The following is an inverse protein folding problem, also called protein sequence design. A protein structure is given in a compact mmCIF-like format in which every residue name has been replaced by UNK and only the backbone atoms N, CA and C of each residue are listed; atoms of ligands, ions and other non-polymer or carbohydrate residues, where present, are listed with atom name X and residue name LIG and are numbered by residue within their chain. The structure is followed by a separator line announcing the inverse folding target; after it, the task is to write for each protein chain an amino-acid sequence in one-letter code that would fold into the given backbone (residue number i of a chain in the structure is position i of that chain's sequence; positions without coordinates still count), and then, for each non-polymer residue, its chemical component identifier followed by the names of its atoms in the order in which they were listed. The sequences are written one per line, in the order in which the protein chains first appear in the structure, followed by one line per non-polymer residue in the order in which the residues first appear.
data_IF_271595664571
#
_entry.id   IF_271595664571
#
_cell.length_a   1.000
_cell.length_b   1.000
_cell.length_c   1.000
_cell.angle_alpha   90.00
_cell.angle_beta   90.00
_cell.angle_gamma   90.00
#
_symmetry.space_group_name_H-M   'P 1'
#
loop_
_entity.id
_entity.type
_entity.pdbx_description
1 polymer ?
#
# COMPACT_ATOMS: atom_id res chain seq x y z
N UNK A 1 7.57 -6.19 17.95
CA UNK A 1 7.11 -5.61 17.91
C UNK A 1 5.29 -5.02 17.44
N UNK A 2 4.65 -3.86 18.31
CA UNK A 2 3.35 -4.25 18.03
C UNK A 2 3.02 -4.38 16.43
N UNK A 3 2.05 -4.98 16.26
CA UNK A 3 1.62 -5.38 14.53
C UNK A 3 1.02 -3.93 14.16
N UNK A 4 -0.03 -3.62 14.68
CA UNK A 4 -0.67 -2.35 14.73
C UNK A 4 0.43 -1.35 13.93
N UNK A 5 1.56 -0.97 15.22
CA UNK A 5 2.57 0.06 14.83
C UNK A 5 3.48 -0.31 13.44
N UNK A 6 3.66 -1.86 13.47
CA UNK A 6 4.61 -1.89 11.64
C UNK A 6 4.02 -1.64 10.96
N UNK A 7 2.29 -1.94 10.85
CA UNK A 7 2.17 -2.25 9.87
C UNK A 7 1.45 0.11 9.17
N UNK A 8 1.22 0.32 10.54
CA UNK A 8 1.13 1.54 10.44
C UNK A 8 2.43 2.69 9.96
N UNK A 9 3.30 2.03 10.35
CA UNK A 9 5.00 2.85 9.71
C UNK A 9 5.02 2.20 8.51
N UNK A 10 4.39 1.03 7.64
CA UNK A 10 5.21 0.69 7.01
C UNK A 10 4.12 1.41 5.72
N UNK A 11 3.07 1.71 6.17
CA UNK A 11 1.80 2.24 5.22
C UNK A 11 2.27 3.83 5.05
N UNK A 12 2.67 4.39 6.52
CA UNK A 12 3.38 5.81 6.43
C UNK A 12 4.34 6.39 5.88
N UNK A 13 5.31 5.03 5.49
CA UNK A 13 6.89 5.27 4.80
C UNK A 13 7.00 4.83 3.11
N UNK A 14 5.49 4.13 2.44
CA UNK A 14 5.39 3.93 1.12
C UNK A 14 4.97 4.72 1.32
N UNK A 15 3.45 5.35 1.83
CA UNK A 15 2.94 6.49 1.45
C UNK A 15 4.00 7.64 1.17
N UNK A 16 4.64 8.09 2.20
CA UNK A 16 5.36 9.35 2.24
C UNK A 16 6.52 9.47 1.23
N UNK A 17 6.81 7.71 0.53
CA UNK A 17 7.75 8.00 -0.05
C UNK A 17 7.02 8.24 -1.64
N UNK A 18 6.06 7.18 -1.91
CA UNK A 18 5.29 7.28 -3.23
C UNK A 18 4.81 8.80 -3.27
N UNK A 19 4.34 9.89 -2.01
CA UNK A 19 4.03 11.11 -2.21
C UNK A 19 5.01 11.80 -2.78
N UNK A 20 6.36 11.87 -2.03
CA UNK A 20 7.20 12.99 -2.15
C UNK A 20 8.16 12.42 -3.36
N UNK A 21 8.98 11.37 -3.42
CA UNK A 21 9.31 11.16 -4.31
C UNK A 21 9.00 9.85 -5.57
N UNK A 22 7.54 9.77 -6.03
CA UNK A 22 6.94 8.58 -6.68
C UNK A 22 8.24 8.15 -7.65
N UNK A 23 8.94 9.13 -8.27
CA UNK A 23 10.19 8.11 -9.41
C UNK A 23 10.79 7.06 -8.78
N UNK A 24 11.38 7.64 -7.73
CA UNK A 24 12.02 6.88 -6.97
C UNK A 24 11.88 5.27 -6.87
N UNK A 25 10.12 5.94 -5.70
CA UNK A 25 9.69 4.91 -5.29
C UNK A 25 9.08 3.39 -6.38
N UNK A 26 8.84 4.20 -7.57
CA UNK A 26 8.14 3.36 -8.71
C UNK A 26 9.32 2.53 -9.10
N UNK A 27 10.43 3.60 -9.50
CA UNK A 27 11.76 2.22 -9.82
C UNK A 27 11.55 1.05 -8.96
N UNK A 28 11.93 1.40 -7.09
CA UNK A 28 11.83 0.30 -6.69
C UNK A 28 11.07 -0.52 -6.48
N UNK A 29 9.12 -0.33 -7.52
CA UNK A 29 8.31 -1.47 -7.57
C UNK A 29 8.63 -1.70 -8.87
N UNK A 30 9.80 -1.75 -9.66
CA UNK A 30 9.94 -2.38 -11.42
C UNK A 30 8.98 -1.44 -12.23
N UNK A 31 8.36 -0.01 -11.81
CA UNK A 31 7.70 0.56 -12.64
C UNK A 31 8.88 1.47 -13.53
N UNK A 32 8.32 2.44 -14.82
CA UNK A 32 8.99 3.10 -15.51
C UNK A 32 8.21 3.80 -15.51
N UNK A 33 8.36 5.21 -14.41
CA UNK A 33 7.96 6.26 -14.39
C UNK A 33 8.14 7.29 -15.60
N UNK A 34 9.73 7.26 -16.79
CA UNK A 34 10.34 7.57 -17.90
C UNK A 34 9.09 7.52 -18.53
N UNK A 35 8.74 5.98 -19.16
CA UNK A 35 8.03 5.73 -20.18
C UNK A 35 6.58 6.08 -20.12
N UNK A 36 6.19 6.30 -18.48
CA UNK A 36 4.83 7.16 -18.14
C UNK A 36 4.97 8.29 -16.95
N UNK A 37 5.04 9.81 -17.67
CA UNK A 37 4.90 10.62 -17.05
C UNK A 37 4.02 10.88 -16.23
N UNK A 38 2.70 10.61 -16.21
CA UNK A 38 1.46 10.83 -15.70
C UNK A 38 1.49 10.00 -14.96
N UNK A 39 2.19 8.83 -14.47
CA UNK A 39 2.50 7.61 -13.46
C UNK A 39 2.80 8.75 -12.19
N UNK A 40 3.44 9.74 -12.10
CA UNK A 40 4.21 10.11 -10.80
C UNK A 40 3.02 11.27 -10.21
N UNK A 41 1.86 11.85 -11.07
CA UNK A 41 0.80 12.76 -10.14
C UNK A 41 -0.32 11.68 -9.82
N UNK A 42 -0.11 10.41 -10.97
CA UNK A 42 -1.60 9.39 -10.10
C UNK A 42 -1.52 8.75 -9.12
N UNK A 43 0.62 7.99 -8.69
CA UNK A 43 1.06 8.14 -7.88
C UNK A 43 0.74 8.71 -6.29
N UNK A 44 0.63 10.03 -6.42
CA UNK A 44 0.54 10.51 -5.46
C UNK A 44 -0.86 10.99 -4.77
N UNK A 45 -1.70 10.94 -6.18
CA UNK A 45 -3.26 10.90 -5.33
C UNK A 45 -3.52 9.31 -4.88
N UNK A 46 -2.69 8.68 -5.28
CA UNK A 46 -3.22 7.16 -4.97
C UNK A 46 -2.63 7.29 -3.15
N UNK A 47 -1.37 7.60 -3.16
CA UNK A 47 0.05 6.90 -1.96
C UNK A 47 -0.98 7.87 -0.72
N UNK A 48 -1.33 8.94 -0.64
CA UNK A 48 -2.28 10.06 0.49
C UNK A 48 -2.83 9.39 1.03
N UNK A 49 -3.65 8.38 0.63
CA UNK A 49 -4.74 7.09 1.13
C UNK A 49 -3.66 6.36 2.32
N UNK A 50 -2.98 5.93 2.19
CA UNK A 50 -1.50 5.37 3.24
C UNK A 50 -1.34 5.98 4.23
N UNK A 51 -1.20 7.50 3.92
CA UNK A 51 -0.74 8.14 5.05
C UNK A 51 -2.00 8.02 5.63
N UNK A 52 -3.14 9.02 5.40
CA UNK A 52 -4.24 8.71 6.12
C UNK A 52 -4.79 6.94 7.02
N UNK A 53 -4.52 6.40 6.23
CA UNK A 53 -5.05 5.01 7.13
C UNK A 53 -3.79 4.95 8.23
N UNK A 54 -2.15 4.95 7.64
CA UNK A 54 -1.77 4.88 8.93
C UNK A 54 -1.73 6.15 10.14
N UNK A 55 -2.55 7.32 9.80
CA UNK A 55 -2.91 8.32 10.51
C UNK A 55 -4.24 8.01 11.30
N UNK A 56 -5.13 7.66 10.89
CA UNK A 56 -6.19 6.75 11.58
C UNK A 56 -6.03 5.83 12.48
N UNK A 57 -5.09 4.63 11.73
CA UNK A 57 -4.94 3.58 12.49
C UNK A 57 -4.11 3.60 13.97
N UNK A 58 -3.28 4.75 14.23
CA UNK A 58 -2.59 5.64 15.34
C UNK A 58 -3.42 6.46 16.24
N UNK A 59 -4.20 7.38 15.44
CA UNK A 59 -4.71 8.05 16.40
C UNK A 59 -6.02 7.35 16.82
N UNK A 60 -6.01 6.48 16.60
CA UNK A 60 -7.70 5.82 17.13
C UNK A 60 -7.30 4.48 17.68
N UNK A 61 -8.57 4.38 18.85
CA UNK A 61 -8.36 3.00 19.66
C UNK A 61 -9.35 2.31 19.52
N UNK A 62 -9.64 0.95 19.92
CA UNK A 62 -10.87 0.08 19.87
C UNK A 62 -11.04 -0.63 18.89
N UNK A 63 -12.74 -0.26 18.49
CA UNK A 63 -13.68 -0.43 17.49
C UNK A 63 -13.14 0.27 16.19
N UNK A 64 -12.91 1.81 16.99
CA UNK A 64 -12.49 3.16 15.71
C UNK A 64 -10.76 2.25 14.99
N UNK A 65 -9.88 1.76 15.59
CA UNK A 65 -8.53 1.59 15.02
C UNK A 65 -9.35 0.39 14.28
N UNK A 66 -9.82 -0.42 14.42
CA UNK A 66 -10.42 -2.24 14.00
C UNK A 66 -10.91 -1.80 12.69
N UNK A 67 -11.83 -0.51 12.35
CA UNK A 67 -12.41 0.11 11.51
C UNK A 67 -11.40 0.30 9.92
N UNK A 68 -10.59 1.48 10.75
CA UNK A 68 -8.98 1.36 10.03
C UNK A 68 -8.27 0.52 9.94
N UNK A 69 -8.01 -0.58 10.51
CA UNK A 69 -6.95 -1.72 9.74
C UNK A 69 -8.09 -2.39 9.03
N UNK A 70 -9.25 -2.45 8.99
CA UNK A 70 -9.97 -3.10 7.95
C UNK A 70 -10.16 -2.21 6.42
N UNK A 71 -10.22 -1.52 6.55
CA UNK A 71 -9.96 -0.66 5.46
C UNK A 71 -8.81 -0.61 4.46
N UNK A 72 -7.62 -0.34 5.88
CA UNK A 72 -6.41 -1.11 4.71
C UNK A 72 -6.14 -1.85 4.34
N UNK A 73 -7.38 -3.49 5.06
CA UNK A 73 -7.11 -4.50 4.69
C UNK A 73 -7.61 -4.31 2.98
N UNK A 74 -8.63 -3.73 2.80
CA UNK A 74 -9.25 -3.99 2.25
C UNK A 74 -8.84 -3.20 0.71
N UNK A 75 -7.92 -1.66 1.05
CA UNK A 75 -6.70 -0.86 0.02
C UNK A 75 -5.69 -2.18 -0.31
N UNK A 76 -5.30 -3.01 0.58
CA UNK A 76 -4.16 -3.89 0.12
C UNK A 76 -4.65 -4.91 -1.31
N UNK A 77 -5.63 -5.35 -0.56
CA UNK A 77 -6.74 -6.60 -1.38
C UNK A 77 -6.74 -6.12 -2.60
N UNK A 78 -7.43 -4.75 -2.75
CA UNK A 78 -7.93 -4.08 -4.06
C UNK A 78 -6.65 -3.77 -4.78
N UNK A 79 -5.35 -3.49 -4.44
CA UNK A 79 -3.82 -3.23 -4.60
C UNK A 79 -3.51 -4.71 -5.37
N UNK A 80 -3.48 -5.60 -4.35
CA UNK A 80 -3.17 -6.78 -5.23
C UNK A 80 -3.82 -7.35 -6.46
N UNK A 81 -5.13 -7.11 -6.57
CA UNK A 81 -6.19 -7.41 -7.64
C UNK A 81 -5.46 -6.67 -8.99
N UNK A 82 -5.39 -5.64 -8.71
CA UNK A 82 -5.07 -4.38 -9.65
C UNK A 82 -3.46 -4.42 -10.33
N UNK A 83 -2.73 -5.14 -9.43
CA UNK A 83 -1.54 -5.60 -9.53
C UNK A 83 -1.43 -6.88 -10.48
N UNK A 84 -2.71 -7.88 -10.16
CA UNK A 84 -2.46 -9.18 -10.82
C UNK A 84 -3.27 -8.75 -12.29
N UNK A 85 -4.35 -8.10 -12.20
CA UNK A 85 -5.13 -7.34 -13.68
C UNK A 85 -3.78 -6.76 -14.73
N UNK A 86 -3.44 -5.97 -13.98
CA UNK A 86 -2.29 -5.55 -14.93
C UNK A 86 -1.40 -6.22 -15.36
N UNK A 87 -0.61 -7.18 -14.42
CA UNK A 87 0.03 -8.65 -15.17
C UNK A 87 -0.32 -9.52 -16.13
N UNK A 88 -1.81 -9.60 -15.81
CA UNK A 88 -2.58 -9.73 -17.09
C UNK A 88 -2.55 -9.89 -17.97
N UNK A 89 -2.59 -8.47 -18.49
CA UNK A 89 -3.49 -7.54 -19.64
C UNK A 89 -1.74 -7.07 -20.25
N UNK A 90 -0.85 -6.78 -19.19
CA UNK A 90 0.39 -6.88 -19.83
C UNK A 90 0.84 -5.33 -19.80
N UNK A 91 -0.13 -4.21 -19.19
CA UNK A 91 0.29 -2.99 -18.63
C UNK A 91 1.50 -3.05 -17.55
N UNK A 92 1.89 -4.04 -16.87
CA UNK A 92 2.93 -4.40 -15.76
C UNK A 92 3.56 -5.59 -16.79
N UNK A 93 5.09 -5.19 -16.93
CA UNK A 93 6.07 -6.48 -16.76
C UNK A 93 5.92 -7.49 -15.52
N UNK A 94 5.77 -8.91 -15.82
CA UNK A 94 5.38 -9.85 -15.04
C UNK A 94 6.24 -9.61 -13.42
N UNK A 95 7.81 -9.44 -13.21
CA UNK A 95 8.04 -8.86 -12.38
C UNK A 95 7.80 -7.55 -11.44
N UNK A 96 7.62 -6.69 -11.92
CA UNK A 96 6.67 -5.46 -11.56
C UNK A 96 5.51 -6.08 -11.11
N UNK A 97 4.83 -6.70 -11.66
CA UNK A 97 3.55 -7.37 -10.97
C UNK A 97 3.43 -8.18 -10.22
N UNK A 98 4.37 -8.87 -9.95
CA UNK A 98 4.77 -9.80 -8.68
C UNK A 98 5.57 -8.85 -7.92
N UNK A 99 5.87 -7.90 -7.94
CA UNK A 99 6.70 -7.16 -6.54
C UNK A 99 5.92 -6.04 -6.26
N UNK A 100 4.98 -5.17 -7.00
CA UNK A 100 3.65 -4.55 -6.33
C UNK A 100 2.51 -5.62 -5.67
N UNK A 101 2.04 -6.51 -6.27
CA UNK A 101 0.58 -7.24 -5.58
C UNK A 101 1.36 -8.32 -4.77
N UNK A 102 2.80 -8.80 -4.56
CA UNK A 102 3.21 -9.23 -3.48
C UNK A 102 3.38 -8.78 -2.04
N UNK A 103 3.73 -7.24 -2.44
CA UNK A 103 4.03 -6.15 -1.45
C UNK A 103 2.93 -6.55 -0.77
N UNK A 104 1.52 -6.07 -1.29
CA UNK A 104 0.43 -5.56 -1.48
C UNK A 104 -0.30 -6.64 -0.11
N UNK A 105 -0.24 -7.69 -0.93
CA UNK A 105 -0.42 -9.12 0.11
C UNK A 105 0.39 -9.52 1.07
N UNK A 106 1.86 -9.16 1.28
CA UNK A 106 1.93 -8.78 2.65
C UNK A 106 1.56 -8.09 3.58
N UNK A 107 1.72 -6.99 3.10
CA UNK A 107 0.46 -6.26 3.69
C UNK A 107 -0.69 -6.45 3.98
N UNK A 108 -1.13 -6.94 3.29
CA UNK A 108 -3.19 -7.20 3.91
C UNK A 108 -2.53 -8.33 5.01
N UNK A 109 -1.56 -9.66 4.86
CA UNK A 109 -1.40 -10.70 5.90
C UNK A 109 -1.15 -10.04 6.90
N UNK A 110 -0.24 -8.93 7.26
CA UNK A 110 0.13 -8.01 8.42
C UNK A 110 -0.93 -7.16 8.57
N UNK A 111 -2.33 -6.56 7.76
CA UNK A 111 -3.47 -6.09 8.24
C UNK A 111 -4.29 -7.24 9.34
N UNK A 112 -4.10 -8.27 8.61
CA UNK A 112 -4.82 -9.68 9.40
C UNK A 112 -4.65 -9.60 10.66
N UNK A 113 -2.95 -9.71 10.65
CA UNK A 113 -2.44 -10.18 12.38
C UNK A 113 -2.66 -9.11 13.23
N UNK A 114 -2.52 -7.45 12.57
CA UNK A 114 -2.89 -6.53 13.40
C UNK A 114 -4.05 -6.76 13.96
N UNK A 115 -5.41 -7.04 13.28
CA UNK A 115 -6.74 -7.00 13.54
C UNK A 115 -6.58 -8.20 14.40
N UNK A 116 -5.96 -9.01 14.37
CA UNK A 116 -6.34 -10.12 15.94
C UNK A 116 -5.95 -9.94 16.87
N UNK A 117 -5.19 -8.74 17.22
CA UNK A 117 -4.01 -8.06 18.30
C UNK A 117 -4.97 -7.09 18.32
N UNK A 118 -6.19 -6.54 18.33
CA UNK A 118 -7.13 -4.71 17.98
C UNK A 118 -7.92 -5.20 18.58
N UNK A 119 -8.15 -6.32 19.73
CA UNK A 119 -9.02 -6.22 20.66
C UNK A 119 -8.51 -6.18 22.13
#
# INVERSE_FOLDING_TARGET
MNPVSLISGLRASIGAGAWLAPNLTGRLFGLDPDGNPQSSYLARLFAIRDLALAAGTLGSEGDARRRWLQLGLACDLADAAAAYLAGRDGTLPKPAAVMTGGTALAAAGMGVAALGQAG
#
